data_IF_846731947825
#
_entry.id   IF_846731947825
#
_cell.length_a   1.000
_cell.length_b   1.000
_cell.length_c   1.000
_cell.angle_alpha   90.00
_cell.angle_beta   90.00
_cell.angle_gamma   90.00
#
_symmetry.space_group_name_H-M   'P 1'
#
loop_
_entity.id
_entity.type
_entity.pdbx_description
1 polymer ?
#
# COMPACT_ATOMS: atom_id res chain seq x y z
N UNK A 1 7.35 4.22 2.73
CA UNK A 1 7.75 3.32 1.66
C UNK A 1 7.75 3.92 0.81
N UNK A 2 8.69 3.94 -0.61
CA UNK A 2 9.21 4.56 -1.60
C UNK A 2 8.23 4.34 -3.00
N UNK A 3 7.24 4.18 -2.91
CA UNK A 3 5.83 3.57 -4.10
C UNK A 3 5.63 4.67 -4.77
N UNK A 4 5.34 4.96 -6.06
CA UNK A 4 5.63 5.83 -7.14
C UNK A 4 4.09 5.08 -7.93
N UNK A 5 3.37 5.86 -8.47
CA UNK A 5 2.50 5.39 -9.35
C UNK A 5 3.19 4.62 -10.82
N UNK A 6 2.78 3.35 -11.33
CA UNK A 6 3.31 2.55 -12.12
C UNK A 6 3.72 3.52 -13.28
N UNK A 7 4.84 3.64 -14.24
CA UNK A 7 4.90 4.71 -15.44
C UNK A 7 4.37 3.79 -16.21
N UNK A 8 4.12 2.52 -16.39
CA UNK A 8 3.94 1.76 -17.18
C UNK A 8 2.81 0.71 -17.01
N UNK A 9 2.21 -0.53 -17.39
CA UNK A 9 1.73 -1.57 -17.42
C UNK A 9 2.14 -2.93 -17.63
N UNK A 10 3.09 -3.47 -16.80
CA UNK A 10 4.43 -3.82 -16.27
C UNK A 10 3.70 -5.45 -16.24
N UNK A 11 4.34 -6.79 -16.60
CA UNK A 11 3.71 -8.00 -16.36
C UNK A 11 3.35 -8.18 -14.69
N UNK A 12 3.88 -7.35 -13.88
CA UNK A 12 3.85 -8.05 -12.27
C UNK A 12 2.75 -6.80 -11.82
N UNK A 13 2.21 -5.62 -12.58
CA UNK A 13 1.29 -5.02 -12.45
C UNK A 13 0.01 -5.76 -12.85
N UNK A 14 0.40 -6.38 -13.89
CA UNK A 14 -0.86 -6.90 -14.42
C UNK A 14 -1.56 -8.47 -13.45
N UNK A 15 -0.64 -9.42 -13.19
CA UNK A 15 -0.62 -10.26 -12.55
C UNK A 15 -1.11 -9.71 -10.85
N UNK A 16 -0.98 -8.76 -10.62
CA UNK A 16 -1.82 -8.39 -9.05
C UNK A 16 -3.02 -7.71 -9.47
N UNK A 17 -3.35 -6.91 -10.64
CA UNK A 17 -4.27 -6.68 -11.12
C UNK A 17 -5.14 -7.86 -11.24
N UNK A 18 -5.04 -8.88 -11.66
CA UNK A 18 -5.53 -10.32 -11.53
C UNK A 18 -5.62 -11.26 -10.28
N UNK A 19 -4.81 -10.73 -9.30
CA UNK A 19 -5.43 -11.36 -8.01
C UNK A 19 -6.23 -10.39 -7.57
N UNK A 20 -6.13 -9.09 -6.98
CA UNK A 20 -7.51 -8.37 -7.14
C UNK A 20 -8.28 -8.21 -7.47
N UNK A 21 -8.41 -8.53 -9.08
CA UNK A 21 -9.54 -8.11 -9.66
C UNK A 21 -9.76 -9.17 -10.79
N UNK A 22 -10.14 -10.43 -10.64
CA UNK A 22 -9.68 -11.24 -12.38
C UNK A 22 -10.61 -10.71 -13.12
N UNK A 23 -9.94 -10.49 -14.31
CA UNK A 23 -10.53 -10.40 -15.44
C UNK A 23 -10.69 -8.27 -15.26
N UNK A 24 -9.97 -7.51 -14.79
CA UNK A 24 -9.94 -6.16 -14.17
C UNK A 24 -9.23 -5.70 -15.44
N UNK A 25 -9.01 -4.41 -15.60
CA UNK A 25 -8.60 -3.47 -16.64
C UNK A 25 -7.91 -2.81 -16.22
N UNK A 26 -6.76 -2.20 -15.10
CA UNK A 26 -6.28 -0.75 -14.85
C UNK A 26 -6.24 -0.01 -16.26
N UNK A 27 -6.43 0.92 -15.71
CA UNK A 27 -6.47 2.54 -16.61
C UNK A 27 -5.94 3.57 -15.47
N UNK A 28 -5.10 4.65 -16.02
CA UNK A 28 -4.54 5.70 -15.94
C UNK A 28 -5.94 6.70 -15.26
N UNK A 29 -5.78 7.43 -14.50
CA UNK A 29 -6.72 8.63 -14.22
C UNK A 29 -6.00 9.83 -13.47
N UNK A 30 -6.56 10.88 -14.04
CA UNK A 30 -6.07 12.11 -13.46
C UNK A 30 -6.66 12.14 -11.94
N UNK A 31 -5.51 12.90 -11.05
CA UNK A 31 -5.42 13.23 -9.94
C UNK A 31 -5.81 14.88 -9.97
N UNK A 32 -7.21 14.98 -9.74
CA UNK A 32 -7.75 16.43 -9.03
C UNK A 32 -7.65 16.45 -7.58
N UNK A 33 -7.17 16.80 -7.03
CA UNK A 33 -7.47 16.83 -5.20
C UNK A 33 -8.28 18.39 -5.06
N UNK A 34 -9.54 18.12 -4.56
CA UNK A 34 -10.29 18.88 -3.68
C UNK A 34 -9.73 19.81 -2.65
N UNK A 35 -10.07 20.89 -2.72
CA UNK A 35 -9.12 22.37 -1.86
C UNK A 35 -9.34 21.60 -0.60
N UNK A 36 -10.86 21.35 -0.07
CA UNK A 36 -10.29 20.75 1.81
C UNK A 36 -10.32 19.49 1.79
N UNK A 37 -9.63 18.99 0.47
CA UNK A 37 -9.47 17.22 0.34
C UNK A 37 -8.14 16.75 1.47
N UNK A 38 -8.02 15.90 2.00
CA UNK A 38 -6.80 15.26 2.81
C UNK A 38 -6.58 13.94 2.66
N UNK A 39 -4.72 14.13 2.81
CA UNK A 39 -4.86 12.70 2.44
C UNK A 39 -4.47 11.75 3.06
N UNK A 40 -4.37 10.81 2.84
CA UNK A 40 -5.08 9.03 2.75
C UNK A 40 -6.42 8.91 3.15
N UNK A 41 -7.36 10.06 3.10
CA UNK A 41 -8.89 10.00 3.45
C UNK A 41 -9.85 9.89 2.03
N UNK A 42 -9.47 9.24 1.07
CA UNK A 42 -10.30 9.00 -0.28
C UNK A 42 -11.76 8.71 0.26
N UNK A 43 -12.12 8.01 1.24
CA UNK A 43 -13.92 7.76 1.58
C UNK A 43 -14.49 8.95 1.21
N UNK A 44 -13.66 9.74 2.79
CA UNK A 44 -14.81 11.15 2.99
C UNK A 44 -14.53 11.78 1.82
N UNK A 45 -13.52 12.06 1.53
CA UNK A 45 -12.89 13.01 -0.02
C UNK A 45 -13.94 12.95 -0.79
N UNK A 46 -14.14 11.42 -1.27
CA UNK A 46 -15.30 11.48 -2.10
C UNK A 46 -16.54 11.67 -1.84
N UNK A 47 -17.01 11.32 -0.49
CA UNK A 47 -18.57 11.52 0.14
C UNK A 47 -18.16 12.65 0.01
N UNK A 48 -17.72 14.05 0.18
CA UNK A 48 -17.70 15.22 0.16
C UNK A 48 -17.90 15.79 -0.81
N UNK A 49 -17.24 15.13 -2.10
CA UNK A 49 -17.63 15.66 -3.36
C UNK A 49 -18.29 15.10 -4.07
N UNK A 50 -19.55 13.89 -3.49
CA UNK A 50 -20.51 13.74 -4.30
C UNK A 50 -21.81 14.25 -3.78
N UNK A 51 -21.25 14.81 -2.42
CA UNK A 51 -22.80 15.56 -1.40
C UNK A 51 -22.87 17.14 -2.19
N UNK A 52 -21.63 17.49 -2.99
CA UNK A 52 -21.26 18.88 -3.77
C UNK A 52 -21.93 19.14 -4.74
N UNK A 53 -20.89 17.62 -5.57
CA UNK A 53 -21.43 18.00 -7.66
C UNK A 53 -22.12 16.82 -7.50
N UNK A 54 -22.94 15.93 -6.71
CA UNK A 54 -23.58 14.48 -7.35
C UNK A 54 -22.14 13.45 -7.85
N UNK A 55 -23.13 12.32 -8.62
CA UNK A 55 -22.11 11.58 -9.36
C UNK A 55 -21.85 10.23 -8.15
N UNK A 56 -21.20 9.43 -8.28
CA UNK A 56 -20.87 8.21 -7.12
C UNK A 56 -19.37 7.64 -6.89
N UNK A 57 -19.21 7.19 -6.05
CA UNK A 57 -17.80 6.18 -5.74
C UNK A 57 -17.86 5.01 -6.43
N UNK A 58 -16.70 5.00 -6.74
CA UNK A 58 -16.14 3.88 -7.49
C UNK A 58 -15.02 3.18 -6.42
N UNK A 59 -15.31 2.23 -5.96
CA UNK A 59 -14.10 1.25 -4.92
C UNK A 59 -13.75 0.96 -6.17
N UNK A 60 -11.99 0.36 -5.35
CA UNK A 60 -11.48 -0.24 -6.49
C UNK A 60 -10.05 -0.40 -5.55
N UNK A 61 -8.79 -0.70 -6.70
CA UNK A 61 -7.80 -0.86 -6.02
C UNK A 61 -6.73 0.24 -6.70
N UNK A 62 -6.22 1.40 -6.17
CA UNK A 62 -4.79 2.32 -6.43
C UNK A 62 -3.51 1.41 -6.33
N UNK A 63 -2.90 1.22 -7.60
CA UNK A 63 -1.57 0.68 -7.47
C UNK A 63 -0.33 0.99 -7.73
N UNK A 64 0.86 0.97 -7.08
CA UNK A 64 1.85 1.03 -6.67
C UNK A 64 2.84 0.41 -7.50
N UNK A 65 4.03 1.22 -7.52
CA UNK A 65 5.62 0.30 -7.53
C UNK A 65 6.50 0.91 -7.12
N UNK A 66 7.02 0.36 -6.02
CA UNK A 66 8.37 0.39 -5.84
C UNK A 66 9.54 -0.50 -6.34
N UNK A 67 10.15 0.51 -7.27
CA UNK A 67 10.99 -0.01 -8.50
C UNK A 67 11.98 -1.39 -8.23
N UNK A 68 12.15 -2.53 -8.73
CA UNK A 68 13.07 -3.64 -8.46
C UNK A 68 12.26 -3.96 -6.78
N UNK A 69 11.39 -3.57 -6.16
CA UNK A 69 11.27 -4.31 -5.17
C UNK A 69 9.69 -4.95 -5.09
N UNK A 70 8.75 -4.17 -4.81
CA UNK A 70 7.34 -4.98 -5.07
C UNK A 70 6.12 -4.14 -5.79
N UNK A 71 5.75 -4.62 -6.43
CA UNK A 71 4.03 -3.78 -6.84
C UNK A 71 3.15 -3.97 -5.80
N UNK A 72 1.81 -3.25 -5.24
CA UNK A 72 1.12 -3.28 -4.50
C UNK A 72 -0.04 -2.58 -4.79
N UNK A 73 -1.25 -3.31 -4.33
CA UNK A 73 -2.90 -2.40 -4.46
C UNK A 73 -2.96 -2.27 -3.35
N UNK A 74 -3.42 -1.08 -2.95
CA UNK A 74 -4.13 -0.24 -2.13
C UNK A 74 -5.73 -0.06 -2.31
N UNK A 75 -6.26 -0.58 -1.19
CA UNK A 75 -7.97 -0.29 -1.52
C UNK A 75 -8.19 1.58 -1.74
N UNK A 76 -9.16 1.90 -2.35
CA UNK A 76 -8.73 2.90 -2.69
C UNK A 76 -10.58 3.55 -3.37
N UNK A 77 -11.08 4.67 -3.08
CA UNK A 77 -12.28 5.23 -4.01
C UNK A 77 -11.86 6.25 -4.39
N UNK A 78 -12.46 6.60 -5.46
CA UNK A 78 -12.37 7.32 -6.49
C UNK A 78 -14.09 8.14 -6.61
N UNK A 79 -14.05 9.27 -7.16
CA UNK A 79 -15.21 9.95 -8.20
C UNK A 79 -15.63 9.59 -9.19
N UNK A 80 -16.75 9.41 -9.50
CA UNK A 80 -17.20 8.55 -11.28
C UNK A 80 -18.49 10.05 -11.11
N UNK A 81 -17.98 11.25 -11.72
CA UNK A 81 -18.83 12.47 -12.23
C UNK A 81 -20.16 11.67 -11.93
N UNK A 82 -21.66 12.96 -12.98
CA UNK A 82 -22.51 12.57 -13.29
C UNK A 82 -22.27 12.52 -14.87
N UNK A 83 -21.06 12.77 -15.50
CA UNK A 83 -20.83 12.80 -17.03
C UNK A 83 -20.31 11.59 -17.38
N UNK A 84 -19.72 10.72 -16.60
CA UNK A 84 -18.91 9.62 -16.48
C UNK A 84 -17.66 9.43 -16.27
N UNK A 85 -16.94 10.89 -16.14
CA UNK A 85 -15.29 10.87 -15.88
C UNK A 85 -15.27 10.81 -14.55
N UNK A 86 -14.13 9.80 -14.46
CA UNK A 86 -13.26 8.94 -13.00
C UNK A 86 -12.14 10.14 -13.19
N UNK A 87 -12.24 10.19 -12.13
CA UNK A 87 -11.68 11.52 -10.84
C UNK A 87 -10.84 11.11 -9.64
N UNK A 88 -9.75 10.68 -9.28
CA UNK A 88 -9.03 10.86 -7.78
C UNK A 88 -9.13 12.05 -7.46
N UNK A 89 -9.91 12.39 -6.38
CA UNK A 89 -10.11 13.87 -6.04
C UNK A 89 -8.83 14.13 -4.56
N UNK A 90 -8.49 12.70 -3.98
CA UNK A 90 -7.72 13.25 -3.24
C UNK A 90 -6.24 13.20 -3.24
N UNK A 91 -5.81 13.99 -2.70
CA UNK A 91 -4.30 14.67 -2.70
C UNK A 91 -3.35 13.33 -2.02
N UNK A 92 -2.44 13.56 -3.09
CA UNK A 92 -1.25 12.46 -3.01
C UNK A 92 0.01 12.58 -2.28
N UNK A 93 1.08 12.40 -1.43
CA UNK A 93 1.94 12.72 -0.54
C UNK A 93 3.48 12.93 -1.52
N UNK A 94 3.32 12.62 -2.72
CA UNK A 94 4.35 13.09 -3.73
C UNK A 94 3.68 13.80 -5.04
N UNK A 95 2.61 14.58 -4.99
CA UNK A 95 1.88 15.45 -6.07
C UNK A 95 1.72 14.88 -7.28
N UNK A 96 1.63 13.39 -7.48
CA UNK A 96 0.84 12.75 -8.31
C UNK A 96 -0.10 13.28 -9.16
N UNK A 97 0.19 13.74 -10.44
CA UNK A 97 -0.99 13.73 -11.19
C UNK A 97 -2.17 12.96 -12.04
N UNK A 98 -1.61 11.95 -11.84
CA UNK A 98 -2.22 10.70 -12.05
C UNK A 98 -1.72 9.49 -11.34
N UNK A 99 -2.78 8.53 -11.38
CA UNK A 99 -2.52 7.67 -10.53
C UNK A 99 -3.00 6.14 -11.62
N UNK A 100 -2.95 4.99 -11.02
CA UNK A 100 -3.05 3.79 -12.12
C UNK A 100 -4.28 3.11 -10.91
N UNK A 101 -5.41 2.71 -11.28
CA UNK A 101 -6.60 2.35 -10.86
C UNK A 101 -7.24 1.06 -10.99
N UNK A 102 -7.52 0.37 -10.78
CA UNK A 102 -8.55 -0.91 -11.37
C UNK A 102 -9.64 -0.58 -10.45
N UNK A 103 -11.29 -0.71 -10.95
CA UNK A 103 -12.45 -0.59 -10.48
C UNK A 103 -12.76 -1.95 -9.25
N UNK A 104 -13.08 -2.38 -8.83
CA UNK A 104 -13.62 -3.48 -8.14
C UNK A 104 -14.83 -3.15 -7.80
N UNK A 105 -16.22 -3.63 -8.11
CA UNK A 105 -17.52 -3.58 -8.28
C UNK A 105 -18.33 -4.57 -7.44
N UNK A 106 -17.00 -6.01 -6.74
CA UNK A 106 -17.68 -6.20 -5.71
C UNK A 106 -17.49 -6.10 -4.11
N UNK A 107 -17.16 -4.83 -3.99
CA UNK A 107 -16.15 -4.49 -2.98
C UNK A 107 -16.98 -3.22 -2.75
N UNK A 108 -17.26 -2.33 -1.49
CA UNK A 108 -17.86 -1.35 -0.72
C UNK A 108 -17.00 -1.00 0.13
N UNK A 109 -16.82 0.20 0.42
CA UNK A 109 -16.52 1.12 1.78
C UNK A 109 -17.30 0.86 3.36
N UNK A 110 -16.71 -0.20 3.96
CA UNK A 110 -17.59 -0.24 5.65
C UNK A 110 -16.99 0.21 6.29
N UNK A 111 -16.12 1.16 6.27
CA UNK A 111 -15.45 1.65 7.92
C UNK A 111 -14.10 0.96 8.40
N UNK A 112 -13.99 -0.51 7.17
CA UNK A 112 -13.18 -1.20 8.08
C UNK A 112 -11.91 -1.04 6.94
N UNK A 113 -10.79 -1.06 7.92
CA UNK A 113 -9.53 -1.15 6.79
C UNK A 113 -9.02 -2.37 6.21
N UNK A 114 -8.56 -2.13 4.81
CA UNK A 114 -8.56 -3.35 4.32
C UNK A 114 -6.93 -3.37 3.88
N UNK A 115 -6.51 -4.76 4.21
CA UNK A 115 -4.87 -5.03 4.36
C UNK A 115 -4.78 -4.55 2.38
N UNK A 116 -3.47 -4.67 2.04
CA UNK A 116 -2.96 -3.58 0.45
C UNK A 116 -2.66 -5.31 0.32
N UNK A 117 -2.70 -5.58 -0.68
CA UNK A 117 -1.36 -6.60 -1.87
C UNK A 117 -0.85 -6.49 -2.35
N UNK A 118 0.74 -7.04 -2.29
CA UNK A 118 1.72 -6.76 -2.32
C UNK A 118 2.07 -7.96 -3.21
N UNK A 119 3.06 -7.90 -4.30
CA UNK A 119 3.77 -9.23 -4.98
C UNK A 119 5.49 -8.47 -4.88
N UNK A 120 6.25 -9.36 -4.56
CA UNK A 120 7.53 -9.03 -4.91
C UNK A 120 7.79 -8.96 -6.61
N UNK A 121 8.66 -8.32 -7.10
CA UNK A 121 9.18 -8.05 -8.37
C UNK A 121 10.35 -9.50 -8.68
N UNK A 122 11.00 -9.48 -7.66
CA UNK A 122 11.60 -10.79 -7.75
C UNK A 122 11.89 -11.52 -6.41
N UNK A 123 12.32 -12.60 -6.63
CA UNK A 123 12.21 -14.14 -5.60
C UNK A 123 13.48 -13.38 -4.82
N UNK A 124 13.32 -12.65 -3.41
CA UNK A 124 14.45 -12.07 -2.37
C UNK A 124 13.86 -12.18 -1.18
N UNK A 125 14.46 -12.99 -0.35
CA UNK A 125 14.03 -13.00 1.34
C UNK A 125 13.98 -11.83 1.81
N UNK A 126 14.43 -11.00 1.50
CA UNK A 126 14.44 -9.31 2.36
C UNK A 126 13.21 -8.79 1.71
N UNK A 127 12.58 -8.72 0.40
CA UNK A 127 11.62 -8.24 0.09
C UNK A 127 10.05 -8.87 0.68
N UNK A 128 10.01 -10.32 0.67
CA UNK A 128 9.43 -11.37 1.36
C UNK A 128 9.11 -11.18 3.26
N UNK A 129 10.43 -10.45 3.66
CA UNK A 129 10.15 -10.22 5.23
C UNK A 129 9.56 -8.69 5.12
N UNK A 130 9.64 -7.87 4.32
CA UNK A 130 9.46 -6.01 3.77
C UNK A 130 7.77 -6.41 3.92
N UNK A 131 7.32 -7.47 3.24
CA UNK A 131 6.09 -7.75 2.62
C UNK A 131 4.98 -7.89 4.08
N UNK A 132 5.55 -8.96 4.39
CA UNK A 132 5.29 -9.78 5.49
C UNK A 132 5.07 -8.82 6.94
N UNK A 133 5.89 -8.16 7.42
CA UNK A 133 6.02 -7.00 8.21
C UNK A 133 4.82 -6.13 8.02
N UNK A 134 5.10 -5.82 6.89
CA UNK A 134 3.84 -4.73 6.82
C UNK A 134 2.66 -5.25 6.64
N UNK A 135 2.23 -6.48 6.49
CA UNK A 135 0.94 -7.50 6.60
C UNK A 135 0.85 -7.20 8.14
N UNK A 136 2.16 -7.47 9.26
CA UNK A 136 1.92 -7.76 10.21
C UNK A 136 1.35 -6.36 11.01
N UNK A 137 1.34 -5.79 10.56
CA UNK A 137 1.56 -4.21 11.31
C UNK A 137 -0.01 -4.03 10.86
N UNK A 138 -0.44 -3.80 9.62
CA UNK A 138 -1.82 -4.02 9.01
C UNK A 138 -2.73 -4.71 9.93
N UNK A 139 -2.12 -6.11 10.48
CA UNK A 139 -3.08 -7.62 11.51
C UNK A 139 -3.11 -6.62 12.90
N UNK A 140 -2.34 -5.74 13.44
CA UNK A 140 -1.93 -5.75 14.50
C UNK A 140 -2.87 -4.12 14.58
N UNK A 141 -2.70 -3.09 13.95
CA UNK A 141 -3.42 -2.13 13.66
C UNK A 141 -5.22 -2.69 13.41
N UNK A 142 -5.38 -4.00 12.42
CA UNK A 142 -6.75 -4.10 12.79
C UNK A 142 -7.61 -5.01 14.09
N UNK A 143 -6.99 -5.14 14.83
CA UNK A 143 -7.33 -5.32 16.15
C UNK A 143 -7.50 -4.11 17.26
N UNK A 144 -6.88 -2.88 16.68
CA UNK A 144 -6.88 -1.84 17.39
C UNK A 144 -7.87 -0.98 18.24
N UNK A 145 -7.77 -0.45 19.28
CA UNK A 145 -8.87 0.29 20.04
C UNK A 145 -9.04 1.88 18.85
N UNK A 146 -9.92 2.07 18.48
CA UNK A 146 -10.37 3.59 17.67
C UNK A 146 -10.61 4.42 18.80
N UNK A 147 -9.49 5.63 18.59
CA UNK A 147 -9.37 6.91 19.70
C UNK A 147 -10.65 8.09 18.92
N UNK A 148 -11.36 8.57 20.26
CA UNK A 148 -11.80 10.54 19.54
C UNK A 148 -10.90 10.90 18.23
N UNK A 149 -9.82 10.70 18.02
CA UNK A 149 -9.18 11.78 16.93
C UNK A 149 -9.17 10.78 15.67
N UNK A 150 -9.62 9.95 15.63
CA UNK A 150 -9.76 9.23 13.73
C UNK A 150 -8.22 8.07 14.40
N UNK A 151 -7.21 7.73 15.07
CA UNK A 151 -6.21 7.25 15.24
C UNK A 151 -6.50 5.58 15.88
N UNK A 152 -5.95 4.99 15.95
CA UNK A 152 -6.10 3.25 16.32
C UNK A 152 -5.10 2.96 17.08
N UNK A 153 -5.28 2.76 18.83
CA UNK A 153 -4.28 2.36 19.67
C UNK A 153 -4.37 0.75 19.88
N UNK A 154 -3.14 0.74 19.85
CA UNK A 154 -2.63 -0.91 19.72
C UNK A 154 -1.21 -0.79 20.91
N UNK A 155 -0.95 -1.82 21.46
CA UNK A 155 0.02 -1.56 22.73
C UNK A 155 0.71 -1.86 22.10
N UNK A 156 2.17 -0.71 22.48
CA UNK A 156 3.64 -0.19 22.13
C UNK A 156 3.85 -1.49 21.88
N UNK A 157 4.23 -2.58 23.11
CA UNK A 157 4.49 -3.88 22.84
C UNK A 157 4.82 -4.39 21.61
N UNK A 158 3.74 -4.66 20.93
CA UNK A 158 3.01 -5.32 19.72
C UNK A 158 3.33 -4.96 18.35
N UNK A 159 3.87 -3.16 18.62
CA UNK A 159 3.68 -2.52 17.22
C UNK A 159 5.14 -2.13 16.75
N UNK A 160 5.80 -1.29 18.15
CA UNK A 160 6.93 -1.25 18.08
C UNK A 160 8.02 -1.80 17.59
N UNK A 161 8.07 -2.99 17.79
CA UNK A 161 9.26 -3.94 17.04
C UNK A 161 8.94 -4.08 15.95
N UNK A 162 7.73 -4.20 15.04
CA UNK A 162 7.20 -4.20 13.68
C UNK A 162 7.67 -2.94 13.10
N UNK A 163 7.52 -1.60 13.59
CA UNK A 163 8.03 -0.46 12.95
C UNK A 163 9.73 -0.66 13.09
N UNK A 164 10.22 -0.98 14.07
CA UNK A 164 11.45 -1.20 13.90
C UNK A 164 12.08 -1.92 12.74
N UNK A 165 11.50 -3.28 12.46
CA UNK A 165 11.98 -4.30 11.62
C UNK A 165 11.11 -3.45 10.18
N UNK A 166 10.51 -2.76 9.80
CA UNK A 166 9.78 -2.15 8.77
C UNK A 166 10.95 -1.34 8.52
N UNK A 167 11.53 -0.19 9.31
CA UNK A 167 12.71 0.22 9.24
C UNK A 167 13.80 0.29 8.45
N UNK A 168 14.39 -0.85 9.16
CA UNK A 168 15.25 -1.81 8.93
C UNK A 168 15.71 -2.34 7.40
N UNK A 169 14.27 -3.00 7.31
CA UNK A 169 13.97 -3.41 5.89
C UNK A 169 13.62 -2.42 4.66
N UNK A 170 12.80 -1.39 5.06
CA UNK A 170 12.96 -0.19 4.53
C UNK A 170 14.14 0.17 3.76
N UNK A 171 14.93 0.47 4.89
CA UNK A 171 16.65 1.28 4.86
C UNK A 171 17.63 0.28 3.79
N UNK A 172 17.54 -0.94 4.15
CA UNK A 172 18.19 -2.24 3.58
C UNK A 172 18.07 -2.32 2.25
N UNK A 173 16.62 -2.37 1.41
CA UNK A 173 16.14 -2.35 -0.20
C UNK A 173 16.52 -0.94 -0.38
N UNK A 174 16.33 0.06 0.15
CA UNK A 174 17.22 1.60 -0.28
C UNK A 174 18.42 1.43 -1.25
N UNK A 175 19.12 0.93 0.16
CA UNK A 175 20.59 1.01 -0.49
C UNK A 175 21.16 -0.33 -1.26
N UNK A 176 20.34 -0.76 -1.60
CA UNK A 176 19.95 -2.50 -2.53
C UNK A 176 20.33 -3.71 -2.09
N UNK A 177 20.57 -3.79 -1.21
CA UNK A 177 20.67 -5.10 -0.02
C UNK A 177 19.86 -6.13 -0.63
N UNK A 178 20.96 -7.49 -0.74
CA UNK A 178 19.88 -8.43 -1.21
C UNK A 178 20.51 -9.45 -0.58
N UNK A 179 19.32 -10.76 -0.33
CA UNK A 179 19.46 -12.08 0.93
C UNK A 179 21.24 -12.06 1.05
N UNK A 180 21.44 -12.17 0.21
CA UNK A 180 22.89 -13.51 -0.45
C UNK A 180 24.00 -12.29 0.14
N UNK A 181 23.86 -10.71 0.61
CA UNK A 181 24.99 -10.01 0.38
C UNK A 181 24.78 -9.80 2.29
N UNK A 182 26.42 -9.28 2.61
CA UNK A 182 26.39 -8.92 3.71
C UNK A 182 25.50 -8.23 4.66
N UNK A 183 24.92 -8.63 5.71
CA UNK A 183 23.69 -7.65 6.55
C UNK A 183 24.34 -6.34 6.98
N UNK A 184 23.84 -5.48 7.04
CA UNK A 184 23.79 -4.15 7.13
C UNK A 184 24.40 -3.52 8.68
N UNK A 185 24.43 -5.03 9.49
CA UNK A 185 24.77 -4.81 10.94
C UNK A 185 25.90 -4.78 11.01
N UNK A 186 26.80 -4.99 9.93
CA UNK A 186 28.38 -4.95 10.11
C UNK A 186 29.01 -6.21 10.55
N UNK A 187 28.11 -7.36 10.97
CA UNK A 187 28.62 -8.63 11.67
C UNK A 187 29.34 -9.46 10.42
N UNK A 188 29.21 -9.12 9.34
CA UNK A 188 29.89 -10.16 8.15
C UNK A 188 29.20 -11.04 7.49
N UNK A 189 27.89 -11.31 7.95
CA UNK A 189 27.25 -12.30 7.59
C UNK A 189 26.26 -11.81 6.57
N UNK A 190 26.07 -12.81 5.52
CA UNK A 190 24.78 -12.70 4.79
C UNK A 190 23.08 -12.02 5.54
N UNK A 191 22.73 -11.76 4.78
CA UNK A 191 21.37 -11.34 5.36
C UNK A 191 20.90 -12.52 5.83
N UNK A 192 20.41 -13.17 5.29
CA UNK A 192 19.42 -14.45 4.81
C UNK A 192 20.53 -15.60 6.20
N UNK A 193 21.32 -15.22 6.72
CA UNK A 193 22.15 -16.23 8.01
C UNK A 193 22.42 -15.67 8.88
N UNK A 194 21.51 -13.90 9.01
CA UNK A 194 21.87 -13.01 10.23
C UNK A 194 20.17 -12.32 10.70
N UNK A 195 19.97 -11.63 9.89
CA UNK A 195 18.76 -10.54 10.83
C UNK A 195 18.01 -11.65 9.91
N UNK A 196 17.70 -12.51 8.95
CA UNK A 196 16.44 -12.75 7.95
C UNK A 196 15.88 -13.89 8.90
N UNK A 197 16.80 -14.59 9.46
CA UNK A 197 16.45 -16.35 10.35
C UNK A 197 15.68 -15.01 11.64
N UNK A 198 16.50 -14.33 11.79
CA UNK A 198 15.33 -13.17 13.48
C UNK A 198 14.30 -12.84 13.17
N UNK A 199 14.21 -12.30 12.05
CA UNK A 199 12.79 -11.70 11.86
C UNK A 199 11.91 -12.95 11.66
N UNK A 200 11.62 -14.14 10.90
CA UNK A 200 11.32 -14.93 10.94
C UNK A 200 10.85 -15.61 12.04
N UNK A 201 11.78 -15.79 12.90
CA UNK A 201 11.29 -16.18 14.48
C UNK A 201 10.22 -15.44 14.95
N UNK A 202 10.63 -14.07 15.37
CA UNK A 202 10.16 -13.15 15.93
C UNK A 202 8.88 -12.24 15.38
N UNK A 203 8.80 -12.75 13.90
CA UNK A 203 7.25 -12.30 13.29
C UNK A 203 6.31 -13.49 12.63
N UNK A 204 6.79 -14.52 12.63
CA UNK A 204 6.42 -15.72 12.16
C UNK A 204 6.41 -15.57 10.86
N UNK A 205 7.34 -15.07 10.15
CA UNK A 205 7.55 -14.83 8.81
C UNK A 205 7.10 -15.40 7.74
#
# INVERSE_FOLDING_TARGET
LHTTTPPQITRHIRQLVQRVVPGGVATYMVVEPEPDALEKECFPNVEAKIARDGGRMLCGWQLWEWPHVMVEAEFHAIWLSPDGQMVDVTPKLHHETKVLFVSDPRRRYTGATVDNVRLPVRDDQLIRHAIGVSEAITHVLSRGVPTADGHVSVPANEIEPLQQAQQFLGHALLTGLRDHQPCLCGGGRKYKRCHGPELERAFAL
#
